data_IF_986458682939
#
_entry.id   IF_986458682939
#
_cell.length_a   1.000
_cell.length_b   1.000
_cell.length_c   1.000
_cell.angle_alpha   90.00
_cell.angle_beta   90.00
_cell.angle_gamma   90.00
#
_symmetry.space_group_name_H-M   'P 1'
#
loop_
_entity.id
_entity.type
_entity.pdbx_description
1 polymer ?
#
# COMPACT_ATOMS: atom_id res chain seq x y z
N UNK A 1 8.27 20.47 -8.06
CA UNK A 1 6.97 20.03 -9.06
C UNK A 1 6.29 18.74 -8.46
N UNK A 2 5.19 19.51 -8.77
CA UNK A 2 3.93 18.52 -7.98
C UNK A 2 3.81 17.35 -8.51
N UNK A 3 4.09 15.89 -7.75
CA UNK A 3 3.80 14.90 -8.68
C UNK A 3 2.49 14.27 -9.04
N UNK A 4 2.32 13.95 -10.24
CA UNK A 4 1.77 14.00 -11.00
C UNK A 4 0.97 12.79 -10.93
N UNK A 5 1.37 11.60 -10.03
CA UNK A 5 0.73 10.38 -9.98
C UNK A 5 -0.32 10.42 -8.46
N UNK A 6 -0.37 11.69 -8.00
CA UNK A 6 -0.98 12.34 -6.84
C UNK A 6 -2.12 13.44 -7.15
N UNK A 7 -3.63 12.64 -7.82
CA UNK A 7 -4.77 13.55 -7.51
C UNK A 7 -5.21 14.63 -7.08
N UNK A 8 -5.95 15.26 -7.60
CA UNK A 8 -6.29 16.84 -6.80
C UNK A 8 -7.27 16.50 -5.64
N UNK A 9 -7.89 15.60 -5.66
CA UNK A 9 -8.65 15.85 -4.50
C UNK A 9 -7.97 14.91 -2.68
N UNK A 10 -6.35 15.08 -3.13
CA UNK A 10 -5.68 14.12 -2.16
C UNK A 10 -5.53 15.98 -1.18
N UNK A 11 -5.76 15.51 0.07
CA UNK A 11 -5.46 16.69 1.17
C UNK A 11 -3.85 17.17 0.94
N UNK A 12 -3.47 18.54 1.01
CA UNK A 12 -2.26 18.74 1.29
C UNK A 12 -1.11 18.17 2.24
N UNK A 13 -1.64 18.00 2.96
CA UNK A 13 -1.19 17.48 4.16
C UNK A 13 -0.71 15.24 4.00
N UNK A 14 -1.87 14.99 3.30
CA UNK A 14 -1.65 13.75 2.58
C UNK A 14 -0.59 13.79 1.64
N UNK A 15 -0.77 14.67 1.09
CA UNK A 15 -0.24 14.76 0.09
C UNK A 15 1.33 14.94 -0.04
N UNK A 16 2.16 15.56 0.50
CA UNK A 16 3.13 15.64 1.62
C UNK A 16 3.80 14.62 2.20
N UNK A 17 2.89 14.07 2.93
CA UNK A 17 3.61 12.74 3.18
C UNK A 17 3.83 11.66 1.45
N UNK A 18 2.35 11.93 0.91
CA UNK A 18 2.48 10.47 -0.20
C UNK A 18 4.16 11.19 -1.34
N UNK A 19 4.09 12.35 -1.45
CA UNK A 19 5.37 12.46 -2.25
C UNK A 19 6.91 11.88 -2.09
N UNK A 20 6.43 12.24 -0.63
CA UNK A 20 7.78 11.69 0.27
C UNK A 20 8.37 10.14 -0.12
N UNK A 21 7.03 9.28 0.08
CA UNK A 21 7.74 7.66 -0.39
C UNK A 21 7.85 7.80 -1.79
N UNK A 22 6.84 8.63 -2.93
CA UNK A 22 6.87 8.81 -4.16
C UNK A 22 8.05 8.90 -4.89
N UNK A 23 9.39 9.97 -3.92
CA UNK A 23 10.52 10.35 -4.51
C UNK A 23 11.39 9.31 -4.12
N UNK A 24 11.18 8.36 -3.40
CA UNK A 24 12.24 7.44 -2.92
C UNK A 24 12.32 7.60 -0.97
N UNK A 25 11.96 8.47 -0.83
CA UNK A 25 12.76 9.02 1.26
C UNK A 25 11.65 7.34 1.29
N UNK A 26 12.37 6.35 1.63
CA UNK A 26 11.94 5.64 2.44
C UNK A 26 12.40 4.94 3.15
N UNK A 27 11.44 4.45 4.29
CA UNK A 27 11.85 4.10 5.40
C UNK A 27 12.94 2.78 5.71
N UNK A 28 13.49 2.74 6.31
CA UNK A 28 14.42 1.46 6.84
C UNK A 28 13.68 0.24 5.75
N UNK A 29 13.17 -0.14 6.96
CA UNK A 29 12.48 -1.21 6.74
C UNK A 29 11.59 -1.71 5.38
N UNK A 30 11.22 -0.82 4.66
CA UNK A 30 11.11 -0.68 3.07
C UNK A 30 12.33 -0.74 2.17
N UNK A 31 13.46 -0.55 2.26
CA UNK A 31 14.44 -0.47 1.58
C UNK A 31 15.24 -1.82 1.91
N UNK A 32 15.21 -2.60 3.02
CA UNK A 32 15.53 -3.70 3.43
C UNK A 32 14.69 -4.69 3.03
N UNK A 33 13.30 -4.92 2.98
CA UNK A 33 12.66 -5.37 2.20
C UNK A 33 12.35 -5.43 0.46
N UNK A 34 13.05 -4.49 -0.11
CA UNK A 34 13.32 -3.98 -1.10
C UNK A 34 12.07 -3.39 -1.73
N UNK A 35 10.83 -2.85 -0.64
CA UNK A 35 9.65 -2.33 -1.14
C UNK A 35 10.05 -0.92 -1.64
N UNK A 36 9.44 -0.46 -3.54
CA UNK A 36 9.70 0.53 -3.90
C UNK A 36 8.72 1.25 -4.43
N UNK A 37 7.85 1.75 -3.84
CA UNK A 37 6.49 2.33 -4.31
C UNK A 37 6.68 3.45 -4.88
N UNK A 38 7.63 3.92 -5.07
CA UNK A 38 8.58 5.01 -5.69
C UNK A 38 8.20 4.74 -7.18
N UNK A 39 8.66 3.28 -7.33
CA UNK A 39 8.79 2.90 -8.99
C UNK A 39 7.45 1.85 -9.05
N UNK A 40 6.39 1.27 -7.97
CA UNK A 40 5.36 0.79 -8.95
C UNK A 40 4.25 1.65 -8.83
N UNK A 41 3.65 2.19 -8.21
CA UNK A 41 2.94 3.50 -7.82
C UNK A 41 2.24 3.88 -9.34
N UNK A 42 1.56 3.86 -9.80
CA UNK A 42 0.82 4.39 -11.04
C UNK A 42 -0.17 5.49 -10.71
N UNK A 43 -1.04 5.75 -9.28
CA UNK A 43 -1.86 6.56 -9.43
C UNK A 43 -2.19 6.45 -7.82
N UNK A 44 -2.70 7.89 -7.26
CA UNK A 44 -3.04 8.02 -6.04
C UNK A 44 -3.84 8.59 -5.99
N UNK A 45 -5.38 8.42 -5.54
CA UNK A 45 -6.73 9.56 -4.98
C UNK A 45 -6.94 9.50 -3.68
N UNK A 46 -7.88 10.32 -3.22
CA UNK A 46 -8.29 10.22 -2.05
C UNK A 46 -8.75 9.04 -1.74
N UNK A 47 -8.45 8.13 -0.76
CA UNK A 47 -8.48 6.81 -0.70
C UNK A 47 -8.39 5.57 -1.81
N UNK A 48 -7.78 5.83 -2.64
CA UNK A 48 -7.35 4.95 -3.48
C UNK A 48 -6.29 4.66 -4.71
N UNK A 49 -5.63 3.49 -4.29
CA UNK A 49 -4.48 4.02 -5.14
C UNK A 49 -4.27 2.81 -5.80
N UNK A 50 -3.60 2.72 -7.35
CA UNK A 50 -3.15 1.45 -7.89
C UNK A 50 -1.43 1.19 -7.82
N UNK A 51 -1.16 0.10 -8.01
CA UNK A 51 0.28 -0.09 -7.84
C UNK A 51 0.17 -1.41 -9.20
N UNK A 52 1.52 -1.39 -10.05
CA UNK A 52 1.76 -2.68 -10.92
C UNK A 52 3.66 -2.83 -10.26
N UNK A 53 3.73 -3.90 -9.94
CA UNK A 53 4.34 -4.86 -9.21
C UNK A 53 5.30 -5.73 -10.34
N UNK A 54 6.24 -5.09 -10.98
CA UNK A 54 7.32 -6.04 -11.49
C UNK A 54 7.86 -7.05 -10.87
N UNK A 55 7.44 -8.66 -11.46
CA UNK A 55 7.99 -9.59 -10.83
C UNK A 55 9.11 -10.09 -11.95
N UNK A 56 10.18 -10.13 -10.96
CA UNK A 56 11.49 -10.45 -11.77
C UNK A 56 12.16 -11.74 -11.05
N UNK A 57 10.88 -12.46 -10.28
CA UNK A 57 11.56 -13.71 -10.19
C UNK A 57 12.26 -13.88 -8.43
N UNK A 58 13.10 -12.62 -8.14
CA UNK A 58 13.72 -12.30 -6.94
C UNK A 58 12.76 -12.88 -5.79
N UNK A 59 11.33 -12.96 -5.71
CA UNK A 59 10.61 -12.87 -4.73
C UNK A 59 9.89 -14.31 -4.81
N UNK A 60 9.76 -15.23 -5.49
CA UNK A 60 9.68 -16.29 -6.05
C UNK A 60 10.17 -17.61 -5.16
N UNK A 61 9.83 -18.53 -5.03
CA UNK A 61 10.01 -19.73 -4.09
C UNK A 61 10.52 -20.82 -5.44
N UNK A 62 10.80 -21.77 -5.11
CA UNK A 62 11.19 -22.93 -6.12
C UNK A 62 10.29 -23.29 -7.12
N UNK A 63 9.07 -22.92 -6.77
CA UNK A 63 8.27 -23.62 -8.03
C UNK A 63 7.62 -22.15 -8.56
N UNK A 64 8.78 -21.40 -8.69
CA UNK A 64 8.27 -20.00 -9.36
C UNK A 64 7.22 -19.12 -9.72
N UNK A 65 6.61 -19.60 -8.31
CA UNK A 65 5.57 -18.52 -7.19
C UNK A 65 6.10 -17.60 -6.64
N UNK A 66 5.20 -16.45 -6.41
CA UNK A 66 5.77 -15.61 -5.17
C UNK A 66 5.43 -16.02 -4.06
N UNK A 67 6.11 -15.54 -3.03
CA UNK A 67 6.24 -16.14 -1.21
C UNK A 67 5.25 -15.01 -0.78
N UNK A 68 4.50 -16.12 -0.28
CA UNK A 68 3.30 -15.14 0.25
C UNK A 68 3.78 -14.41 1.69
N UNK A 69 4.80 -14.77 2.26
CA UNK A 69 5.22 -13.79 3.08
C UNK A 69 5.76 -11.94 2.07
N UNK A 70 6.07 -12.37 0.81
CA UNK A 70 6.28 -11.15 0.57
C UNK A 70 4.95 -10.57 -0.49
N UNK A 71 4.05 -11.22 -0.59
CA UNK A 71 2.82 -10.60 -1.07
C UNK A 71 2.01 -9.89 0.41
N UNK A 72 1.96 -10.80 1.61
CA UNK A 72 1.88 -9.58 2.88
C UNK A 72 2.78 -8.46 3.23
N UNK A 73 4.13 -8.49 3.04
CA UNK A 73 4.70 -6.83 3.30
C UNK A 73 4.46 -6.23 2.34
N UNK A 74 4.05 -6.37 1.09
CA UNK A 74 4.30 -5.63 -0.15
C UNK A 74 2.53 -4.93 0.12
N UNK A 75 1.83 -6.10 0.40
CA UNK A 75 0.42 -5.76 0.91
C UNK A 75 0.01 -4.67 1.95
N UNK A 76 0.41 -4.81 2.82
CA UNK A 76 0.45 -3.81 3.77
C UNK A 76 1.30 -2.73 3.55
N UNK A 77 2.35 -2.38 2.84
CA UNK A 77 2.64 -1.05 2.17
C UNK A 77 1.33 -0.44 1.53
N UNK A 78 0.84 -1.02 0.42
CA UNK A 78 0.02 -0.86 -0.13
C UNK A 78 -1.35 -0.45 0.25
N UNK A 79 -1.90 -1.35 1.20
CA UNK A 79 -2.83 -0.77 2.10
C UNK A 79 -2.77 0.48 2.94
N UNK A 80 -1.45 0.57 3.84
CA UNK A 80 -0.85 1.85 4.09
C UNK A 80 -0.44 3.15 3.80
N UNK A 81 -0.30 3.69 2.12
CA UNK A 81 -0.12 4.24 1.39
C UNK A 81 -2.01 4.45 0.65
N UNK A 82 -2.61 3.83 0.72
CA UNK A 82 -3.69 3.95 0.53
C UNK A 82 -5.13 4.58 1.78
N UNK A 83 -4.29 4.24 2.54
CA UNK A 83 -4.67 5.03 4.19
C UNK A 83 -4.38 6.87 4.01
N UNK A 84 -3.54 6.47 3.96
CA UNK A 84 -2.39 7.54 3.96
C UNK A 84 -3.10 8.93 3.10
N UNK A 85 -3.51 8.25 1.63
CA UNK A 85 -3.85 9.48 0.98
C UNK A 85 -5.16 10.02 1.49
N UNK A 86 -6.10 9.29 2.39
CA UNK A 86 -6.90 9.81 3.11
C UNK A 86 -6.73 10.47 4.20
N UNK A 87 -5.85 10.61 5.10
CA UNK A 87 -5.35 11.30 6.21
C UNK A 87 -5.52 12.85 6.29
N UNK A 88 -6.23 13.45 7.34
CA UNK A 88 -6.51 14.84 7.19
C UNK A 88 -5.34 15.73 8.65
N UNK A 89 -5.40 16.73 8.61
CA UNK A 89 -4.19 17.36 9.28
C UNK A 89 -3.82 16.87 10.22
N UNK A 90 -2.72 16.50 11.14
CA UNK A 90 -2.28 15.81 12.28
C UNK A 90 -2.97 14.36 12.89
N UNK A 91 -2.99 13.95 11.93
CA UNK A 91 -3.20 12.80 12.00
C UNK A 91 -2.78 11.62 11.35
N UNK A 92 -2.09 10.51 12.00
CA UNK A 92 -1.42 9.31 11.78
C UNK A 92 -2.45 8.38 12.18
N UNK A 93 -1.93 6.93 12.01
CA UNK A 93 -2.25 5.38 11.47
C UNK A 93 -1.00 4.12 12.33
N UNK A 94 -1.77 3.32 12.32
CA UNK A 94 -1.21 1.86 12.43
C UNK A 94 -2.33 1.06 12.14
N UNK A 95 -1.27 -0.09 11.86
CA UNK A 95 -1.96 -1.29 11.48
C UNK A 95 -2.93 -2.04 12.87
N UNK A 96 -3.70 -2.21 12.87
CA UNK A 96 -4.02 -2.73 14.08
C UNK A 96 -4.48 -4.55 13.50
N UNK A 97 -4.86 -4.97 11.79
CA UNK A 97 -5.19 -6.11 11.54
C UNK A 97 -5.11 -5.88 9.97
N UNK A 98 -4.25 -7.03 9.48
CA UNK A 98 -3.85 -7.64 7.85
C UNK A 98 -4.37 -8.98 7.69
N UNK A 99 -5.42 -8.78 6.85
CA UNK A 99 -5.89 -10.69 6.86
C UNK A 99 -5.43 -10.41 5.22
N UNK A 100 -5.08 -11.88 4.53
CA UNK A 100 -4.68 -12.00 3.43
C UNK A 100 -5.06 -13.48 2.85
N UNK A 101 -6.43 -13.38 1.73
CA UNK A 101 -6.87 -14.86 1.03
C UNK A 101 -5.65 -14.97 -0.24
N UNK A 102 -5.00 -15.86 -0.50
CA UNK A 102 -4.50 -16.16 -1.69
C UNK A 102 -5.62 -17.58 -2.14
N UNK A 103 -6.43 -16.66 -3.51
CA UNK A 103 -7.00 -18.00 -4.07
C UNK A 103 -6.23 -18.66 -5.05
N UNK A 104 -5.39 -18.06 -5.44
CA UNK A 104 -4.63 -18.65 -6.60
C UNK A 104 -2.89 -18.48 -6.42
N UNK A 105 -1.68 -18.97 -7.25
CA UNK A 105 -0.73 -18.29 -6.47
C UNK A 105 -0.51 -17.47 -7.45
N UNK A 106 0.39 -16.01 -6.81
CA UNK A 106 0.56 -15.14 -7.78
C UNK A 106 2.28 -15.25 -8.38
N UNK A 107 1.91 -14.86 -9.47
CA UNK A 107 2.93 -15.50 -11.04
C UNK A 107 2.66 -14.28 -12.03
N UNK A 108 3.67 -14.09 -12.90
CA UNK A 108 3.39 -13.93 -14.12
C UNK A 108 4.49 -12.53 -13.73
N UNK A 109 4.63 -11.91 -15.06
CA UNK A 109 5.88 -10.77 -14.87
C UNK A 109 5.33 -9.52 -14.47
N UNK A 110 3.94 -9.10 -14.59
CA UNK A 110 3.42 -7.83 -13.65
C UNK A 110 2.18 -8.21 -12.99
N UNK A 111 2.30 -7.72 -11.74
CA UNK A 111 0.96 -7.88 -10.56
C UNK A 111 0.69 -6.77 -11.05
N UNK A 112 -0.78 -6.41 -11.14
CA UNK A 112 -1.59 -5.42 -10.53
C UNK A 112 -2.24 -5.30 -9.01
N UNK A 113 -1.88 -4.15 -8.15
CA UNK A 113 -2.33 -4.36 -6.90
C UNK A 113 -3.37 -3.04 -6.83
N UNK A 114 -4.63 -2.74 -6.80
CA UNK A 114 -5.13 -1.77 -6.59
C UNK A 114 -5.76 -2.12 -5.47
N UNK A 115 -5.96 -0.93 -4.55
CA UNK A 115 -6.45 -0.72 -3.02
C UNK A 115 -7.57 0.54 -2.85
N UNK A 116 -8.92 0.28 -2.13
CA UNK A 116 -9.37 1.19 -1.96
C UNK A 116 -9.87 0.99 -0.45
N UNK A 117 -9.99 2.20 -0.04
CA UNK A 117 -10.53 2.52 1.77
C UNK A 117 -12.37 2.68 1.44
N UNK A 118 -12.47 1.69 1.93
CA UNK A 118 -13.89 0.99 2.12
C UNK A 118 -14.99 1.63 2.97
N UNK A 119 -13.90 2.09 3.96
CA UNK A 119 -14.61 2.89 5.13
C UNK A 119 -13.76 3.65 6.21
N UNK A 120 -14.25 4.60 6.67
CA UNK A 120 -13.36 5.45 7.77
C UNK A 120 -14.41 6.62 8.74
N UNK A 121 -14.04 5.93 9.69
CA UNK A 121 -14.31 6.94 10.71
C UNK A 121 -13.34 7.66 11.33
N UNK A 122 -13.39 8.57 12.39
CA UNK A 122 -12.48 9.30 13.18
C UNK A 122 -11.30 8.57 13.62
N UNK A 123 -11.24 7.09 13.95
CA UNK A 123 -10.59 6.33 14.63
C UNK A 123 -10.38 5.30 13.85
N UNK A 124 -11.18 4.68 12.91
CA UNK A 124 -10.82 3.64 12.18
C UNK A 124 -10.90 4.18 10.60
N UNK A 125 -9.78 3.28 9.55
CA UNK A 125 -10.24 3.39 8.57
C UNK A 125 -9.95 1.49 7.89
N UNK A 126 -10.82 1.55 7.40
CA UNK A 126 -10.86 -0.12 6.63
C UNK A 126 -10.76 -0.22 5.32
N UNK A 127 -9.36 -0.47 4.78
CA UNK A 127 -9.20 -0.90 3.22
C UNK A 127 -8.88 -2.20 2.74
N UNK A 128 -9.30 -2.21 1.42
CA UNK A 128 -9.33 -3.20 0.67
C UNK A 128 -8.48 -3.55 -0.45
N UNK A 129 -7.53 -4.60 -0.50
CA UNK A 129 -6.91 -4.20 -1.91
C UNK A 129 -7.20 -5.84 -2.76
N UNK A 130 -6.83 -5.77 -3.67
CA UNK A 130 -6.91 -6.95 -4.67
C UNK A 130 -5.33 -6.95 -5.87
N UNK A 131 -4.89 -7.89 -5.44
CA UNK A 131 -3.76 -8.51 -6.37
C UNK A 131 -4.59 -8.98 -7.73
N UNK A 132 -4.01 -8.79 -8.71
CA UNK A 132 -4.83 -9.38 -10.10
C UNK A 132 -3.16 -10.14 -11.33
N UNK A 133 -3.49 -10.70 -11.40
CA UNK A 133 -2.46 -11.26 -12.43
C UNK A 133 -2.61 -10.44 -13.94
N UNK A 134 -1.80 -11.09 -14.73
CA UNK A 134 -2.04 -10.28 -16.24
C UNK A 134 -3.24 -10.82 -16.90
N UNK A 135 -3.70 -12.20 -16.78
CA UNK A 135 -5.20 -12.43 -16.95
C UNK A 135 -6.45 -11.68 -16.64
N UNK A 136 -5.99 -10.56 -15.43
CA UNK A 136 -7.27 -10.11 -14.85
C UNK A 136 -7.67 -11.07 -14.00
N UNK A 137 -7.30 -12.33 -13.87
CA UNK A 137 -7.75 -12.97 -12.28
C UNK A 137 -7.28 -12.66 -10.99
N UNK A 138 -8.08 -13.08 -9.98
CA UNK A 138 -7.59 -12.06 -8.54
C UNK A 138 -6.99 -13.48 -8.12
N UNK A 139 -5.73 -13.13 -7.48
CA UNK A 139 -5.00 -13.98 -6.95
C UNK A 139 -4.80 -14.15 -5.83
N UNK A 140 -5.38 -13.04 -4.87
CA UNK A 140 -5.02 -12.30 -3.27
C UNK A 140 -5.94 -11.37 -3.25
N UNK A 141 -6.81 -11.25 -2.48
CA UNK A 141 -7.42 -10.04 -1.62
C UNK A 141 -7.31 -9.98 -0.11
N UNK A 142 -6.57 -8.88 -0.21
CA UNK A 142 -6.31 -7.89 1.26
C UNK A 142 -7.41 -7.48 2.21
N UNK A 143 -7.47 -7.55 3.13
CA UNK A 143 -8.60 -6.57 4.00
C UNK A 143 -7.67 -6.19 5.09
N UNK A 144 -7.60 -4.68 5.98
CA UNK A 144 -7.10 -4.28 6.72
C UNK A 144 -7.64 -3.21 7.36
N UNK A 145 -6.97 -3.30 8.40
CA UNK A 145 -8.07 -2.20 9.48
C UNK A 145 -7.04 -1.49 10.24
N UNK A 146 -7.02 -0.26 9.61
CA UNK A 146 -6.09 0.83 10.44
C UNK A 146 -6.46 1.92 11.75
N UNK A 147 -5.91 1.62 13.03
CA UNK A 147 -6.26 2.50 13.83
C UNK A 147 -5.99 4.15 13.28
N UNK A 148 -6.41 5.16 13.03
CA UNK A 148 -6.42 6.27 13.16
C UNK A 148 -6.11 6.92 14.71
N UNK A 149 -4.99 7.70 14.90
CA UNK A 149 -4.66 8.31 15.90
C UNK A 149 -4.21 9.66 15.76
N UNK A 150 -4.01 10.99 16.59
CA UNK A 150 -3.34 12.11 16.86
C UNK A 150 -1.74 11.66 16.12
N UNK A 151 -0.93 12.38 14.98
CA UNK A 151 0.24 12.62 15.04
C UNK A 151 1.17 11.98 15.88
N UNK A 152 1.33 13.08 17.17
CA UNK A 152 1.90 13.02 18.47
C UNK A 152 1.84 12.02 19.20
N UNK A 153 0.43 11.01 19.31
CA UNK A 153 0.51 9.59 20.00
C UNK A 153 1.74 8.97 19.57
N UNK A 154 1.65 8.93 18.45
CA UNK A 154 2.52 7.82 17.23
C UNK A 154 4.42 8.26 17.87
N UNK A 155 4.49 9.74 17.92
CA UNK A 155 6.15 10.16 18.22
C UNK A 155 6.24 9.57 19.57
N UNK A 156 5.46 9.83 20.74
CA UNK A 156 5.64 9.33 21.99
C UNK A 156 5.46 7.69 22.56
N UNK A 157 6.31 6.82 21.30
CA UNK A 157 6.64 5.59 21.77
C UNK A 157 7.56 5.10 22.02
N UNK A 158 8.57 5.88 21.95
CA UNK A 158 10.11 5.59 21.80
C UNK A 158 10.86 5.94 23.37
#
# INVERSE_FOLDING_TARGET
MADQRIGADVSDFARAHMERFLSGDLPPAHIAMGIRPDLWVRSVSRGHLLAVWPNDGSRNIGSGRVFGGWVAGLSDNIVSLCMASALEEGEGFTTQDLQIKLFRPVDGPEIEIEAWLKNRSRTTGYVEADWRLPNGKLAAKVFAWKAIRPMEALTRST
#
